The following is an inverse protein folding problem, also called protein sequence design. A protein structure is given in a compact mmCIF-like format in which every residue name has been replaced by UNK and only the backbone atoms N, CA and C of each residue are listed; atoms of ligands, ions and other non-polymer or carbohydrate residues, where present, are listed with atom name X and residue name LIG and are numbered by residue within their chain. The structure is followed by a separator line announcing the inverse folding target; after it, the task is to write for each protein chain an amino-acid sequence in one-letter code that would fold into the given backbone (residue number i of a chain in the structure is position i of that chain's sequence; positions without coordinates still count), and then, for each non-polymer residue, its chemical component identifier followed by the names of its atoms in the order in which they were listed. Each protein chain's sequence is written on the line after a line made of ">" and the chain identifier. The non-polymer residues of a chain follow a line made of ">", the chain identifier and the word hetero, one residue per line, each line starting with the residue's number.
data_IF_849354238650
#
_entry.id   IF_849354238650
#
_cell.length_a   1.000
_cell.length_b   1.000
_cell.length_c   1.000
_cell.angle_alpha   90.00
_cell.angle_beta   90.00
_cell.angle_gamma   90.00
#
_symmetry.space_group_name_H-M   'P 1'
#
loop_
_entity.id
_entity.type
_entity.pdbx_description
1 polymer ?
#
# COMPACT_ATOMS: atom_id res chain seq x y z
N UNK A 1 -7.78 -2.62 15.55
CA UNK A 1 -7.46 -2.64 17.02
C UNK A 1 -5.86 -3.73 16.70
N UNK A 2 -5.17 -3.62 17.61
CA UNK A 2 -3.67 -4.50 17.06
C UNK A 2 -3.91 -5.98 17.14
N UNK A 3 -5.00 -6.68 17.48
CA UNK A 3 -5.26 -8.03 17.57
C UNK A 3 -5.82 -7.97 16.24
N UNK A 4 -6.52 -7.17 15.19
CA UNK A 4 -6.79 -6.92 13.93
C UNK A 4 -5.63 -7.19 13.00
N UNK A 5 -4.31 -6.36 13.25
CA UNK A 5 -3.33 -6.11 12.41
C UNK A 5 -2.33 -7.00 12.73
N UNK A 6 -2.30 -7.88 13.84
CA UNK A 6 -1.41 -9.19 14.20
C UNK A 6 -2.22 -10.23 13.23
N UNK A 7 -3.28 -10.02 13.56
CA UNK A 7 -4.00 -11.22 12.14
C UNK A 7 -3.79 -10.79 10.46
N UNK A 8 -3.89 -9.79 10.24
CA UNK A 8 -3.24 -9.24 9.01
C UNK A 8 -1.62 -9.80 8.65
N UNK A 9 -0.83 -9.30 9.88
CA UNK A 9 0.35 -9.80 9.43
C UNK A 9 0.56 -11.89 9.50
N UNK A 10 -0.04 -12.03 10.55
CA UNK A 10 -0.34 -13.55 10.16
C UNK A 10 -0.37 -13.86 8.74
N UNK A 11 -1.71 -13.53 8.48
CA UNK A 11 -2.29 -13.82 7.34
C UNK A 11 -1.05 -13.65 5.86
N UNK A 12 -0.63 -12.06 5.88
CA UNK A 12 0.43 -11.87 5.19
C UNK A 12 1.81 -12.81 5.04
N UNK A 13 1.74 -13.02 6.11
CA UNK A 13 3.16 -14.42 6.27
C UNK A 13 2.85 -15.36 5.69
N UNK A 14 2.14 -15.91 5.74
CA UNK A 14 1.18 -17.02 5.44
C UNK A 14 1.34 -16.86 3.68
N UNK A 15 0.45 -15.70 2.91
CA UNK A 15 0.69 -15.72 1.87
C UNK A 15 2.03 -15.52 1.22
N UNK A 16 3.01 -15.10 2.28
CA UNK A 16 4.48 -15.70 1.82
C UNK A 16 5.40 -17.18 1.98
N UNK A 17 4.35 -17.49 2.46
CA UNK A 17 4.64 -19.38 2.53
C UNK A 17 4.17 -20.33 1.46
N UNK A 18 2.95 -19.43 1.05
CA UNK A 18 2.40 -20.27 -0.11
C UNK A 18 2.44 -20.62 -1.40
N UNK A 19 2.22 -21.72 -1.84
CA UNK A 19 2.48 -22.14 -3.67
C UNK A 19 2.83 -20.85 -4.30
N UNK A 20 1.61 -19.71 -4.66
CA UNK A 20 1.58 -19.07 -5.29
C UNK A 20 2.72 -17.45 -4.26
N UNK A 21 3.59 -17.93 -3.33
CA UNK A 21 4.79 -16.70 -3.05
C UNK A 21 5.11 -16.21 -4.25
N UNK A 22 5.40 -14.50 -3.62
CA UNK A 22 6.10 -13.83 -4.38
C UNK A 22 7.64 -13.88 -4.13
N UNK A 23 8.03 -14.76 -3.66
CA UNK A 23 9.62 -14.96 -3.17
C UNK A 23 10.06 -16.19 -4.17
N UNK A 24 12.21 -15.30 -4.33
CA UNK A 24 12.02 -16.54 -5.15
C UNK A 24 12.79 -17.70 -4.30
N UNK A 25 12.89 -19.10 -5.51
CA UNK A 25 13.49 -20.16 -4.49
C UNK A 25 14.63 -20.31 -2.99
N UNK A 26 15.39 -19.11 -3.22
CA UNK A 26 16.50 -19.39 -2.48
C UNK A 26 16.12 -18.56 -1.22
N UNK A 27 15.02 -17.75 -1.19
CA UNK A 27 14.73 -16.70 -0.61
C UNK A 27 13.57 -17.16 0.53
N UNK A 28 12.48 -18.24 -0.56
CA UNK A 28 11.44 -19.21 0.63
C UNK A 28 11.93 -20.15 1.41
N UNK A 29 13.45 -20.79 1.32
CA UNK A 29 13.77 -21.38 1.89
C UNK A 29 14.15 -20.87 3.69
N UNK A 30 14.94 -20.11 3.45
CA UNK A 30 15.07 -18.84 4.29
C UNK A 30 14.17 -17.95 4.86
N UNK A 31 12.61 -18.02 4.73
CA UNK A 31 11.62 -17.18 4.84
C UNK A 31 11.83 -17.58 6.65
N UNK A 32 11.76 -16.70 7.21
CA UNK A 32 11.12 -16.57 8.81
C UNK A 32 9.95 -15.58 8.94
N UNK A 33 9.73 -14.80 8.09
CA UNK A 33 8.67 -13.94 8.06
C UNK A 33 9.31 -11.98 7.50
N UNK A 34 7.91 -11.60 7.15
CA UNK A 34 8.27 -10.14 6.75
C UNK A 34 8.19 -9.27 8.16
N UNK A 35 9.14 -8.27 7.64
CA UNK A 35 9.59 -7.50 8.87
C UNK A 35 8.48 -6.07 9.00
N UNK A 36 8.03 -5.79 9.74
CA UNK A 36 7.34 -4.78 10.27
C UNK A 36 8.00 -4.01 10.94
N UNK A 37 7.40 -2.73 11.25
CA UNK A 37 7.14 -1.61 12.18
C UNK A 37 6.34 -2.22 13.42
N UNK A 38 6.61 -1.74 14.79
CA UNK A 38 5.34 -2.35 15.98
C UNK A 38 4.16 -1.26 15.53
N UNK A 39 3.09 -2.16 16.22
CA UNK A 39 1.38 -1.21 16.18
C UNK A 39 1.71 0.23 16.89
N UNK A 40 1.41 1.16 15.89
CA UNK A 40 0.63 2.61 15.80
C UNK A 40 -0.18 2.77 16.08
N UNK A 41 -1.33 2.76 16.84
CA UNK A 41 -2.46 3.37 16.63
C UNK A 41 -3.12 4.99 15.94
N UNK A 42 -1.60 5.34 16.24
CA UNK A 42 -1.69 6.82 15.79
C UNK A 42 -1.81 7.15 13.85
N UNK A 43 -1.52 5.92 13.11
CA UNK A 43 -1.20 5.43 11.43
C UNK A 43 -2.17 4.84 11.59
N UNK A 44 -3.50 4.79 12.27
CA UNK A 44 -5.09 4.28 11.97
C UNK A 44 -5.59 5.66 11.73
N UNK A 45 -5.78 5.90 10.35
CA UNK A 45 -6.22 7.26 10.80
C UNK A 45 -7.96 7.14 10.33
N UNK A 46 -8.44 8.15 10.12
CA UNK A 46 -9.78 8.08 9.53
C UNK A 46 -9.99 8.98 8.52
N UNK A 47 -9.89 8.56 7.16
CA UNK A 47 -10.63 9.68 5.74
C UNK A 47 -11.81 9.63 5.11
N UNK A 48 -11.59 10.64 4.69
CA UNK A 48 -13.13 10.98 4.05
C UNK A 48 -12.70 11.10 1.84
N UNK A 49 -13.33 10.24 1.29
CA UNK A 49 -13.07 10.42 -0.55
C UNK A 49 -13.83 11.42 -0.37
N UNK A 50 -12.99 12.41 -1.11
CA UNK A 50 -13.46 13.09 -2.27
C UNK A 50 -13.34 12.75 -3.66
N UNK A 51 -14.16 12.11 -3.74
CA UNK A 51 -14.24 11.43 -5.36
C UNK A 51 -14.12 12.54 -6.65
N UNK A 52 -13.14 11.81 -7.26
CA UNK A 52 -12.86 12.75 -8.84
C UNK A 52 -14.07 12.93 -9.40
N UNK A 53 -14.52 14.19 -10.27
CA UNK A 53 -15.06 14.65 -10.93
C UNK A 53 -15.05 13.89 -12.59
N UNK A 54 -13.33 13.75 -12.61
CA UNK A 54 -13.37 12.74 -13.79
C UNK A 54 -12.67 11.65 -13.36
N UNK A 55 -13.58 10.85 -13.61
CA UNK A 55 -13.21 9.48 -13.46
C UNK A 55 -11.97 8.74 -14.56
N UNK A 56 -11.05 9.73 -15.00
CA UNK A 56 -9.75 9.69 -16.04
C UNK A 56 -8.89 8.10 -15.84
N UNK A 57 -9.02 7.49 -16.80
CA UNK A 57 -7.66 6.19 -16.81
C UNK A 57 -6.54 7.08 -16.71
N UNK A 58 -5.71 6.56 -15.78
CA UNK A 58 -4.40 7.19 -15.38
C UNK A 58 -3.66 5.62 -15.38
N UNK A 59 -2.52 6.10 -15.80
CA UNK A 59 -1.46 5.29 -16.34
C UNK A 59 0.07 5.34 -15.25
N UNK A 60 0.14 4.38 -14.63
CA UNK A 60 1.18 3.93 -13.85
C UNK A 60 1.70 3.49 -14.64
N UNK A 61 3.49 4.20 -14.86
CA UNK A 61 4.32 3.37 -15.07
C UNK A 61 4.82 2.17 -14.00
N UNK A 62 5.43 1.12 -14.34
CA UNK A 62 5.67 0.11 -13.59
C UNK A 62 7.29 -0.33 -13.48
N UNK A 63 7.91 -1.30 -12.76
CA UNK A 63 9.43 -1.23 -12.64
C UNK A 63 9.58 -2.26 -13.56
N UNK A 64 9.39 -2.85 -14.14
CA UNK A 64 9.57 -3.28 -15.74
C UNK A 64 9.00 -2.52 -16.87
N UNK A 65 8.79 -1.53 -17.15
CA UNK A 65 8.49 -0.12 -18.16
C UNK A 65 7.15 -0.12 -18.54
N UNK A 66 5.95 -1.18 -18.24
CA UNK A 66 4.85 -1.31 -18.64
C UNK A 66 4.16 0.08 -18.14
N UNK A 67 3.18 -0.23 -19.09
CA UNK A 67 2.15 0.19 -18.09
C UNK A 67 0.84 -0.03 -17.49
N UNK A 68 0.36 0.06 -16.22
CA UNK A 68 -0.90 -0.49 -15.80
C UNK A 68 -1.76 0.66 -15.94
N UNK A 69 -3.28 0.54 -16.23
CA UNK A 69 -4.12 1.24 -16.03
C UNK A 69 -5.29 1.12 -14.56
N UNK A 70 -5.75 2.66 -14.31
CA UNK A 70 -6.23 2.34 -12.95
C UNK A 70 -6.97 3.66 -13.35
N UNK A 71 -8.18 3.76 -12.60
CA UNK A 71 -9.37 4.41 -12.97
C UNK A 71 -9.22 5.66 -11.53
N UNK A 72 -9.10 6.61 -11.39
CA UNK A 72 -8.86 7.97 -10.27
C UNK A 72 -10.57 7.50 -9.64
N UNK A 73 -10.18 7.30 -8.35
CA UNK A 73 -11.53 7.41 -7.27
C UNK A 73 -11.57 8.63 -6.74
N UNK A 74 -10.52 9.20 -6.68
CA UNK A 74 -9.88 10.83 -5.98
C UNK A 74 -8.85 10.87 -4.53
N UNK A 75 -9.65 11.75 -3.88
CA UNK A 75 -8.53 12.23 -2.97
C UNK A 75 -9.13 11.36 -1.52
N UNK A 76 -8.01 10.38 -0.91
CA UNK A 76 -8.11 10.04 0.23
C UNK A 76 -7.91 11.58 1.48
N UNK A 77 -8.55 12.46 1.59
CA UNK A 77 -8.00 13.63 2.99
C UNK A 77 -8.49 12.84 4.03
N UNK A 78 -7.54 13.03 4.68
CA UNK A 78 -7.27 12.71 6.62
C UNK A 78 -5.81 13.84 6.98
N UNK A 79 -6.22 13.54 8.06
CA UNK A 79 -5.36 13.80 9.46
C UNK A 79 -4.25 13.03 10.24
N UNK A 80 -2.91 13.35 9.33
CA UNK A 80 -1.72 12.91 10.19
C UNK A 80 -1.00 13.60 10.74
N UNK A 81 -0.23 13.38 12.00
CA UNK A 81 0.75 14.36 12.74
C UNK A 81 0.03 15.71 12.83
N UNK A 82 -1.12 15.73 12.85
CA UNK A 82 -2.25 17.54 13.19
C UNK A 82 -1.74 18.47 11.62
N UNK A 83 -1.28 17.55 10.76
CA UNK A 83 -1.58 18.49 8.90
C UNK A 83 -2.43 17.38 8.51
N UNK A 84 -3.28 18.31 7.73
CA UNK A 84 -4.44 17.45 6.60
C UNK A 84 -3.48 17.16 5.49
N UNK A 85 -3.38 16.07 4.90
CA UNK A 85 -2.82 14.76 3.70
C UNK A 85 -3.72 14.90 3.08
N UNK A 86 -3.58 14.39 1.67
CA UNK A 86 -4.06 13.78 1.21
C UNK A 86 -3.07 12.63 0.18
N UNK A 87 -4.10 11.61 -0.20
CA UNK A 87 -3.38 10.62 -0.99
C UNK A 87 -4.61 9.98 -2.08
N UNK A 88 -4.31 10.48 -3.71
CA UNK A 88 -5.57 9.97 -4.19
C UNK A 88 -5.34 8.16 -4.21
N UNK A 89 -6.44 7.98 -4.94
CA UNK A 89 -7.01 6.78 -4.17
C UNK A 89 -7.47 5.92 -5.98
N UNK A 90 -7.18 4.83 -6.28
CA UNK A 90 -6.99 4.33 -7.82
C UNK A 90 -8.21 3.15 -7.59
N UNK A 91 -9.67 3.11 -8.61
CA UNK A 91 -9.70 1.44 -8.68
C UNK A 91 -9.43 0.76 -9.65
N UNK A 92 -8.62 -0.26 -9.02
CA UNK A 92 -8.35 -1.40 -10.28
C UNK A 92 -9.35 -1.52 -11.12
N UNK A 93 -9.14 -1.53 -12.73
CA UNK A 93 -10.32 -1.66 -13.72
C UNK A 93 -10.11 -3.53 -14.37
N UNK A 94 -9.12 -4.17 -12.94
CA UNK A 94 -8.84 -5.30 -13.85
C UNK A 94 -8.97 -6.64 -12.17
N UNK A 95 -9.98 -7.48 -12.27
CA UNK A 95 -9.93 -8.88 -11.02
C UNK A 95 -11.38 -8.66 -10.60
N UNK A 96 -11.19 -10.04 -9.94
CA UNK A 96 -13.04 -10.27 -9.21
C UNK A 96 -12.75 -9.55 -8.00
N UNK A 97 -12.54 -8.83 -7.47
CA UNK A 97 -12.78 -8.47 -6.26
C UNK A 97 -12.57 -6.42 -6.35
N UNK A 98 -13.27 -5.50 -6.77
CA UNK A 98 -12.93 -4.18 -6.94
C UNK A 98 -12.79 -3.81 -5.35
N UNK A 99 -11.33 -2.66 -5.39
CA UNK A 99 -11.09 -2.26 -4.44
C UNK A 99 -10.82 -0.96 -4.52
N UNK A 100 -9.70 0.31 -3.70
CA UNK A 100 -9.35 1.52 -3.91
C UNK A 100 -7.89 1.09 -3.66
N UNK A 101 -6.86 0.90 -4.37
CA UNK A 101 -5.43 0.92 -4.30
C UNK A 101 -4.83 2.39 -4.06
N UNK A 102 -3.82 2.59 -3.25
CA UNK A 102 -3.37 3.71 -2.64
C UNK A 102 -1.65 3.24 -2.51
N UNK A 103 -1.20 3.88 -3.89
CA UNK A 103 0.17 3.55 -3.55
C UNK A 103 0.41 4.57 -3.39
N UNK A 104 1.25 4.89 -2.15
CA UNK A 104 2.40 5.97 -1.66
C UNK A 104 4.12 6.16 -1.59
N UNK A 105 4.27 7.12 -1.40
CA UNK A 105 5.40 7.44 -0.78
C UNK A 105 5.90 8.25 0.51
N UNK A 106 6.69 8.21 1.35
CA UNK A 106 6.38 8.53 2.65
C UNK A 106 8.19 8.83 2.56
N UNK A 107 8.33 9.78 4.06
CA UNK A 107 9.52 10.09 4.28
C UNK A 107 10.42 8.86 4.99
N UNK A 108 10.28 7.63 5.27
CA UNK A 108 11.13 6.31 5.52
C UNK A 108 11.32 5.66 4.03
N UNK A 109 10.88 6.42 3.06
CA UNK A 109 11.77 5.20 1.74
C UNK A 109 12.81 5.71 1.54
N UNK A 110 13.45 4.13 1.52
CA UNK A 110 15.41 4.25 1.22
C UNK A 110 15.89 4.44 2.01
N UNK A 111 15.46 4.22 3.28
CA UNK A 111 15.77 3.96 4.73
C UNK A 111 15.70 2.98 5.44
N UNK A 112 14.33 2.66 5.38
CA UNK A 112 13.66 1.74 6.36
C UNK A 112 12.55 1.14 5.53
N UNK A 113 12.04 1.49 4.84
CA UNK A 113 11.19 0.69 3.67
C UNK A 113 11.32 1.00 2.09
N UNK A 114 11.15 0.97 1.35
CA UNK A 114 11.33 0.19 -0.01
C UNK A 114 11.67 1.72 -0.63
N UNK A 115 12.78 1.93 -1.55
CA UNK A 115 12.37 3.66 -2.15
C UNK A 115 11.51 3.27 -3.03
N UNK A 116 11.04 2.89 -4.00
CA UNK A 116 9.91 2.61 -4.75
C UNK A 116 8.71 2.73 -4.43
N UNK A 117 8.13 3.24 -2.91
CA UNK A 117 6.80 2.86 -2.01
C UNK A 117 6.83 1.78 -1.66
N UNK A 118 5.19 2.06 -0.76
CA UNK A 118 4.29 1.07 -0.54
C UNK A 118 3.12 1.57 -0.95
N UNK A 119 2.27 0.34 -0.91
CA UNK A 119 0.85 0.70 -0.78
C UNK A 119 -0.46 -0.14 0.16
N UNK A 120 -1.83 0.55 0.04
CA UNK A 120 -2.45 0.08 0.82
C UNK A 120 -4.06 -0.43 -0.14
N UNK A 121 -4.92 -1.49 0.26
CA UNK A 121 -5.64 -1.95 -0.37
C UNK A 121 -6.73 -1.39 0.39
N UNK A 122 -7.69 -0.88 -0.26
CA UNK A 122 -9.25 -0.59 0.89
C UNK A 122 -10.43 -1.05 -0.04
N UNK A 123 -11.58 -1.70 1.12
CA UNK A 123 -12.12 -2.24 0.33
C UNK A 123 -13.20 -0.76 0.01
N UNK A 124 -14.17 -1.13 -0.76
CA UNK A 124 -15.33 -0.42 -1.20
C UNK A 124 -16.48 0.31 0.08
N UNK A 125 -16.20 1.43 0.43
CA UNK A 125 -17.15 1.78 0.90
C UNK A 125 -18.03 2.99 0.82
N UNK A 126 -19.35 2.01 0.88
CA UNK A 126 -20.70 2.95 0.10
C UNK A 126 -20.79 4.82 0.77
N UNK A 127 -20.00 4.89 1.87
CA UNK A 127 -20.52 5.95 2.35
C UNK A 127 -19.16 7.08 2.36
N UNK A 128 -17.96 6.73 1.62
CA UNK A 128 -17.18 7.16 1.37
C UNK A 128 -15.94 7.35 2.56
N UNK A 129 -16.05 6.65 3.09
CA UNK A 129 -15.48 7.02 4.71
C UNK A 129 -14.22 5.60 4.99
N UNK A 130 -13.11 5.82 4.89
CA UNK A 130 -12.42 5.08 5.27
C UNK A 130 -11.64 5.31 6.52
N UNK A 131 -10.70 3.93 6.93
CA UNK A 131 -10.13 4.06 8.22
C UNK A 131 -8.56 3.60 7.30
N UNK A 132 -7.66 4.51 6.83
CA UNK A 132 -6.71 4.18 6.56
C UNK A 132 -5.61 3.93 7.80
N UNK A 133 -5.50 2.26 7.70
CA UNK A 133 -4.70 1.78 8.46
C UNK A 133 -3.18 1.53 8.28
N UNK A 134 -1.98 2.27 8.52
CA UNK A 134 -0.80 2.49 7.82
C UNK A 134 -0.35 0.96 8.54
N UNK A 135 -0.85 1.17 9.36
CA UNK A 135 0.25 -0.68 9.81
C UNK A 135 -0.23 -1.44 9.12
N UNK A 136 -1.17 -1.25 8.21
CA UNK A 136 -1.10 -2.66 7.08
C UNK A 136 -0.26 -2.10 5.62
N UNK A 137 0.19 -1.24 5.73
CA UNK A 137 0.95 -0.59 4.68
C UNK A 137 2.03 -1.59 4.20
N UNK A 138 1.87 -2.18 3.15
CA UNK A 138 3.01 -3.59 2.53
C UNK A 138 3.86 -2.76 1.21
N UNK A 139 4.77 -3.75 1.16
CA UNK A 139 5.81 -3.71 -0.32
C UNK A 139 4.98 -4.23 -1.49
N UNK A 140 5.29 -3.72 -2.05
CA UNK A 140 5.00 -4.28 -3.88
C UNK A 140 5.76 -5.95 -3.79
N UNK A 141 5.72 -6.64 -4.85
CA UNK A 141 6.02 -7.94 -4.99
C UNK A 141 7.53 -7.96 -5.59
N UNK A 142 7.67 -6.62 -6.22
CA UNK A 142 8.81 -6.45 -6.85
C UNK A 142 10.35 -6.29 -5.97
N UNK A 143 9.84 -6.00 -4.62
CA UNK A 143 10.63 -5.61 -3.54
C UNK A 143 11.68 -7.31 -3.55
N UNK A 144 10.62 -8.03 -3.74
CA UNK A 144 11.05 -9.56 -3.28
C UNK A 144 11.29 -10.80 -4.52
N UNK A 145 10.75 -10.10 -5.74
CA UNK A 145 11.23 -10.51 -6.94
C UNK A 145 11.28 -10.04 -8.18
N UNK A 146 12.41 -9.49 -8.65
CA UNK A 146 12.08 -8.07 -9.79
C UNK A 146 11.53 -8.10 -10.85
N UNK A 147 10.88 -9.52 -10.94
CA UNK A 147 10.14 -10.20 -12.00
C UNK A 147 8.43 -9.37 -12.49
N UNK A 148 7.88 -8.90 -10.91
CA UNK A 148 6.97 -8.14 -10.55
C UNK A 148 6.58 -6.97 -11.26
N UNK A 149 5.89 -6.80 -12.06
CA UNK A 149 5.73 -5.38 -12.86
C UNK A 149 4.67 -4.73 -12.00
N UNK A 150 5.55 -3.62 -10.76
CA UNK A 150 4.69 -3.44 -9.90
C UNK A 150 4.17 -1.60 -10.01
N UNK A 151 3.69 -0.99 -9.64
CA UNK A 151 3.60 -0.08 -10.33
C UNK A 151 4.01 1.20 -9.29
N UNK A 152 4.74 2.25 -9.45
CA UNK A 152 4.98 3.45 -8.74
C UNK A 152 4.40 4.43 -8.75
N UNK A 153 4.06 4.66 -7.60
CA UNK A 153 3.25 5.85 -6.65
C UNK A 153 3.33 7.09 -7.52
N UNK A 154 2.26 7.85 -8.22
CA UNK A 154 2.28 8.69 -8.53
C UNK A 154 3.24 10.41 -7.58
N UNK A 155 3.59 11.23 -8.17
CA UNK A 155 4.36 12.60 -7.54
C UNK A 155 3.40 12.84 -5.97
N UNK A 156 2.63 12.74 -6.44
CA UNK A 156 1.33 13.52 -5.85
C UNK A 156 0.49 12.63 -4.66
N UNK A 157 1.32 11.54 -4.78
CA UNK A 157 1.14 10.64 -3.38
C UNK A 157 2.46 10.40 -2.71
N UNK A 158 2.68 11.83 -2.45
CA UNK A 158 4.57 11.53 -1.42
C UNK A 158 3.95 12.27 -0.24
N UNK A 159 4.32 11.56 0.82
CA UNK A 159 3.89 12.17 2.06
C UNK A 159 5.01 12.83 2.60
N UNK A 160 5.23 13.58 3.26
CA UNK A 160 6.17 14.58 3.69
C UNK A 160 6.43 13.97 5.41
N UNK A 161 5.53 13.53 5.98
CA UNK A 161 5.33 12.17 7.17
C UNK A 161 6.18 11.17 6.83
N UNK A 162 7.06 10.96 7.88
CA UNK A 162 7.37 9.35 8.35
C UNK A 162 6.78 8.34 8.78
N UNK A 163 6.39 7.30 8.13
CA UNK A 163 5.13 6.53 8.63
C UNK A 163 6.02 5.64 8.99
N UNK A 164 6.07 5.01 10.21
CA UNK A 164 7.02 4.49 10.70
C UNK A 164 6.07 3.41 11.35
N UNK A 165 5.38 2.53 10.38
CA UNK A 165 3.57 1.73 10.54
C UNK A 165 3.84 0.91 9.33
N UNK A 166 3.58 -0.60 9.78
CA UNK A 166 3.23 -1.31 7.91
C UNK A 166 4.69 -2.43 7.96
N UNK A 167 4.96 -2.96 6.58
CA UNK A 167 5.77 -3.71 6.32
C UNK A 167 7.28 -2.37 6.33
N UNK A 168 8.62 -3.25 6.67
CA UNK A 168 9.84 -2.41 6.79
C UNK A 168 11.04 -3.08 6.44
N UNK A 169 11.97 -2.48 5.83
CA UNK A 169 13.12 -3.70 5.30
C UNK A 169 13.94 -3.82 6.65
N UNK A 170 14.38 -4.99 7.19
CA UNK A 170 15.35 -5.46 7.94
C UNK A 170 16.17 -4.75 8.72
#
# INVERSE_FOLDING_TARGET
>A
MEADWQRWVADRDSLFRSPTTPLLPNSLTAFEGLTYFDYDSTFAVPAALAPSLDRDTVRFPTTTGELRRYVSAGDLVFEAGGVQRRLEAFETVEGPNPRLFVPFTDATNGRRTYGGGRYLDLELQPAGRYALDFNRAYHPYCVYNPTYSCPLPPPENRLELAVTAGERYP
#
